data_IF_318940819365
#
_entry.id   IF_318940819365
#
_cell.length_a   1.000
_cell.length_b   1.000
_cell.length_c   1.000
_cell.angle_alpha   90.00
_cell.angle_beta   90.00
_cell.angle_gamma   90.00
#
_symmetry.space_group_name_H-M   'P 1'
#
loop_
_entity.id
_entity.type
_entity.pdbx_description
1 polymer ?
#
# COMPACT_ATOMS: atom_id res chain seq x y z
N UNK A 1 15.18 -15.97 -5.38
CA UNK A 1 16.20 -15.51 -5.38
C UNK A 1 16.00 -13.73 -6.33
N UNK A 2 14.46 -13.29 -5.77
CA UNK A 2 14.16 -11.57 -5.92
C UNK A 2 13.75 -10.88 -4.91
N UNK A 3 14.13 -10.90 -4.17
CA UNK A 3 14.10 -9.57 -3.16
C UNK A 3 15.70 -8.85 -2.90
N UNK A 4 16.47 -9.30 -3.58
CA UNK A 4 17.51 -8.81 -3.47
C UNK A 4 18.01 -7.63 -4.72
N UNK A 5 16.80 -8.04 -5.40
CA UNK A 5 17.21 -7.00 -7.17
C UNK A 5 16.31 -5.32 -6.48
N UNK A 6 15.76 -5.56 -5.41
CA UNK A 6 15.15 -4.52 -5.12
C UNK A 6 15.11 -3.31 -4.05
N UNK A 7 16.90 -3.87 -3.27
CA UNK A 7 17.11 -3.35 -2.36
C UNK A 7 17.75 -1.69 -3.23
N UNK A 8 17.12 -0.86 -4.20
CA UNK A 8 18.02 -0.19 -5.06
C UNK A 8 17.77 1.13 -4.28
N UNK A 9 18.78 2.13 -3.90
CA UNK A 9 19.26 3.26 -2.63
C UNK A 9 18.31 4.07 -3.26
N UNK A 10 17.76 4.22 -4.43
CA UNK A 10 17.25 5.57 -5.03
C UNK A 10 15.90 5.39 -6.25
N UNK A 11 14.82 5.64 -5.53
CA UNK A 11 13.55 5.82 -6.30
C UNK A 11 13.55 5.92 -8.06
N UNK A 12 14.59 6.39 -8.83
CA UNK A 12 14.28 6.61 -9.69
C UNK A 12 15.00 5.52 -10.53
N UNK A 13 16.00 5.06 -9.85
CA UNK A 13 16.20 4.01 -10.11
C UNK A 13 15.27 2.16 -9.90
N UNK A 14 14.32 2.66 -9.15
CA UNK A 14 13.80 1.36 -8.68
C UNK A 14 12.42 1.71 -10.46
N UNK A 15 11.81 2.86 -10.15
CA UNK A 15 11.27 3.06 -11.21
C UNK A 15 11.62 2.54 -12.83
N UNK A 16 12.90 3.15 -13.46
CA UNK A 16 13.25 2.98 -14.67
C UNK A 16 13.12 1.25 -14.56
N UNK A 17 13.83 0.44 -13.37
CA UNK A 17 14.01 -1.18 -13.86
C UNK A 17 12.47 -1.79 -13.51
N UNK A 18 11.49 -0.74 -12.85
CA UNK A 18 10.04 -1.48 -13.00
C UNK A 18 9.32 -1.43 -14.41
N UNK A 19 9.92 0.04 -15.49
CA UNK A 19 9.16 -0.05 -16.41
C UNK A 19 9.86 -0.86 -17.26
N UNK A 20 11.51 -0.97 -16.99
CA UNK A 20 11.75 -1.86 -18.32
C UNK A 20 11.34 -3.65 -17.79
N UNK A 21 10.74 -3.99 -16.70
CA UNK A 21 10.98 -5.09 -16.53
C UNK A 21 9.32 -5.64 -16.82
N UNK A 22 8.73 -4.46 -16.75
CA UNK A 22 7.16 -4.36 -17.22
C UNK A 22 6.82 -4.94 -19.03
N UNK A 23 8.31 -3.91 -19.31
CA UNK A 23 8.15 -4.04 -21.34
C UNK A 23 8.88 -4.86 -21.59
N UNK A 24 10.17 -5.41 -21.14
CA UNK A 24 10.93 -6.29 -21.49
C UNK A 24 10.84 -8.05 -21.07
N UNK A 25 10.34 -7.89 -20.10
CA UNK A 25 9.95 -9.62 -19.48
C UNK A 25 8.22 -9.49 -20.16
N UNK A 26 8.01 -10.82 -21.20
CA UNK A 26 7.14 -10.71 -21.37
C UNK A 26 6.04 -12.02 -20.03
N UNK A 27 6.72 -12.22 -18.98
CA UNK A 27 6.22 -12.92 -17.88
C UNK A 27 6.46 -12.03 -16.66
N UNK A 28 6.62 -10.48 -16.82
CA UNK A 28 6.44 -9.83 -15.74
C UNK A 28 5.27 -9.51 -15.35
N UNK A 29 3.94 -10.58 -14.53
CA UNK A 29 3.06 -10.21 -14.11
C UNK A 29 2.85 -9.32 -13.24
N UNK A 30 2.43 -7.99 -13.50
CA UNK A 30 2.41 -6.69 -12.36
C UNK A 30 1.63 -7.06 -10.46
N UNK A 31 0.71 -7.87 -11.24
CA UNK A 31 -0.23 -8.64 -10.59
C UNK A 31 -0.07 -9.61 -9.35
N UNK A 32 1.31 -9.94 -9.94
CA UNK A 32 1.66 -12.00 -9.31
C UNK A 32 1.93 -11.39 -7.92
N UNK A 33 2.01 -12.37 -7.21
CA UNK A 33 1.57 -12.78 -5.60
C UNK A 33 0.94 -11.81 -4.80
N UNK A 34 -0.85 -11.86 -5.12
CA UNK A 34 -1.54 -11.15 -4.88
C UNK A 34 -0.43 -9.49 -4.64
N UNK A 35 -0.23 -8.94 -6.19
CA UNK A 35 0.14 -7.86 -6.13
C UNK A 35 1.54 -6.90 -5.53
N UNK A 36 2.16 -8.57 -5.44
CA UNK A 36 3.53 -8.03 -4.48
C UNK A 36 4.23 -6.55 -4.85
N UNK A 37 4.43 -6.22 -6.57
CA UNK A 37 4.73 -5.24 -6.86
C UNK A 37 4.72 -4.03 -6.09
N UNK A 38 3.05 -3.91 -6.06
CA UNK A 38 2.50 -2.78 -5.45
C UNK A 38 2.76 -2.48 -3.90
N UNK A 39 2.30 -3.98 -3.37
CA UNK A 39 2.67 -3.38 -2.00
C UNK A 39 4.63 -3.56 -1.69
N UNK A 40 5.15 -3.82 -2.50
CA UNK A 40 6.70 -3.55 -2.60
C UNK A 40 7.01 -1.61 -2.79
N UNK A 41 5.95 -1.29 -3.75
CA UNK A 41 6.30 0.03 -3.67
C UNK A 41 5.34 0.85 -2.98
N UNK A 42 4.48 0.78 -2.23
CA UNK A 42 4.00 1.43 -1.29
C UNK A 42 4.50 0.87 0.04
N UNK A 43 5.34 0.12 0.88
CA UNK A 43 6.03 -0.03 1.51
C UNK A 43 7.49 1.21 1.25
N UNK A 44 8.21 1.31 0.28
CA UNK A 44 8.91 2.00 0.07
C UNK A 44 8.32 4.04 -0.30
N UNK A 45 7.43 4.60 -0.05
CA UNK A 45 6.89 5.44 -0.67
C UNK A 45 6.93 5.85 -2.04
N UNK A 46 7.18 4.97 -3.02
CA UNK A 46 7.80 5.31 -4.32
C UNK A 46 6.48 5.70 -5.06
N UNK A 47 5.91 6.56 -4.55
CA UNK A 47 4.58 6.73 -5.54
C UNK A 47 4.33 7.08 -6.95
N UNK A 48 5.45 6.83 -7.61
CA UNK A 48 5.76 6.75 -9.35
C UNK A 48 5.52 5.44 -9.55
N UNK A 49 5.87 4.84 -8.73
CA UNK A 49 5.54 3.41 -9.13
C UNK A 49 4.14 2.71 -9.01
N UNK A 50 3.60 3.31 -7.71
CA UNK A 50 2.48 2.68 -7.06
C UNK A 50 1.65 3.57 -8.82
N UNK A 51 1.47 4.64 -8.97
CA UNK A 51 0.66 5.35 -9.99
C UNK A 51 0.92 4.41 -11.29
N UNK A 52 2.06 4.31 -11.64
CA UNK A 52 2.18 3.35 -13.30
C UNK A 52 1.98 2.41 -13.03
N UNK A 53 1.81 1.43 -11.50
CA UNK A 53 1.48 0.17 -11.77
C UNK A 53 -0.19 0.15 -11.63
N UNK A 54 -0.75 0.91 -10.94
CA UNK A 54 -2.28 0.62 -11.39
C UNK A 54 -2.97 1.51 -12.09
N UNK A 55 -2.18 2.80 -12.89
CA UNK A 55 -3.08 2.86 -13.64
C UNK A 55 -3.09 2.51 -15.04
N UNK A 56 -1.35 1.66 -15.49
CA UNK A 56 -0.84 1.03 -16.77
C UNK A 56 -1.66 -0.12 -16.41
N UNK A 57 -1.82 -1.09 -15.70
CA UNK A 57 -2.48 -2.38 -15.43
C UNK A 57 -3.65 -2.38 -14.61
N UNK A 58 -4.77 -2.62 -15.47
CA UNK A 58 -5.92 -2.42 -15.07
C UNK A 58 -6.69 -3.69 -14.22
N UNK A 59 -5.45 -5.07 -14.35
CA UNK A 59 -6.01 -6.41 -13.43
C UNK A 59 -4.78 -5.86 -12.11
N UNK A 60 -4.18 -4.81 -11.74
CA UNK A 60 -3.50 -4.57 -10.36
C UNK A 60 -4.83 -4.07 -9.98
N UNK A 61 -5.23 -4.45 -8.88
CA UNK A 61 -6.18 -3.95 -7.51
C UNK A 61 -5.14 -3.55 -6.40
N UNK A 62 -5.76 -2.74 -6.10
CA UNK A 62 -5.16 -2.25 -5.02
C UNK A 62 -5.65 -2.24 -3.92
N UNK A 63 -6.91 -3.01 -3.88
CA UNK A 63 -7.90 -3.61 -2.87
C UNK A 63 -7.33 -4.98 -2.16
N UNK A 64 -6.33 -5.57 -3.22
CA UNK A 64 -6.33 -6.96 -2.91
C UNK A 64 -5.38 -7.78 -1.78
N UNK A 65 -5.64 -8.54 -1.56
CA UNK A 65 -5.18 -9.21 -0.21
C UNK A 65 -5.13 -8.55 0.72
N UNK A 66 -6.53 -8.02 1.02
CA UNK A 66 -7.24 -6.96 2.17
C UNK A 66 -6.86 -5.78 2.33
N UNK A 67 -6.55 -5.25 1.10
CA UNK A 67 -5.80 -3.67 1.19
C UNK A 67 -4.44 -3.93 1.65
N UNK A 68 -4.02 -4.72 1.31
CA UNK A 68 -2.14 -4.84 2.08
C UNK A 68 -1.58 -4.20 1.59
N UNK A 69 -2.18 -3.27 0.51
CA UNK A 69 -0.94 -2.03 -0.02
C UNK A 69 -1.17 -1.48 0.77
N UNK A 70 -2.09 -0.36 1.15
CA UNK A 70 -2.54 0.73 2.06
C UNK A 70 -1.69 0.54 3.45
N UNK A 71 -2.03 -0.70 3.78
CA UNK A 71 -1.07 -1.07 5.20
C UNK A 71 0.40 -0.93 5.16
N UNK A 72 0.93 -1.31 4.27
CA UNK A 72 2.41 -1.34 3.90
C UNK A 72 2.95 -0.25 3.92
N UNK A 73 2.01 1.08 2.95
CA UNK A 73 2.09 2.20 3.17
C UNK A 73 2.85 3.49 4.47
N UNK A 74 0.90 2.64 5.21
CA UNK A 74 0.44 3.05 6.74
C UNK A 74 1.53 2.79 7.36
N UNK A 75 2.24 1.77 7.93
CA UNK A 75 3.44 1.01 8.49
C UNK A 75 4.67 1.77 8.03
N UNK A 76 4.55 2.30 7.18
CA UNK A 76 6.42 2.86 6.55
C UNK A 76 6.11 4.66 6.76
N UNK A 77 4.94 4.71 7.21
CA UNK A 77 4.85 6.18 7.21
C UNK A 77 4.57 7.24 6.00
N UNK A 78 3.98 6.27 4.66
CA UNK A 78 4.16 7.29 3.63
C UNK A 78 3.09 8.03 2.87
N UNK A 79 2.87 9.12 3.68
CA UNK A 79 1.32 9.49 3.58
C UNK A 79 0.93 9.66 2.15
N UNK A 80 1.75 10.52 1.33
CA UNK A 80 1.65 10.54 0.14
C UNK A 80 1.16 9.33 -0.69
N UNK A 81 1.68 8.35 -0.75
CA UNK A 81 1.24 7.10 -0.86
C UNK A 81 0.07 6.22 -0.35
N UNK A 82 -0.83 6.71 0.85
CA UNK A 82 -1.65 6.70 1.47
C UNK A 82 -3.01 7.24 0.82
N UNK A 83 -2.46 8.71 0.61
CA UNK A 83 -3.92 9.75 0.16
C UNK A 83 -3.70 9.38 -1.20
N UNK A 84 -2.84 8.73 -2.32
CA UNK A 84 -3.30 8.14 -3.72
C UNK A 84 -3.55 7.01 -3.26
N UNK A 85 -3.70 6.02 -2.81
CA UNK A 85 -4.32 4.71 -2.53
C UNK A 85 -5.86 4.75 -1.91
N UNK A 86 -5.75 5.90 -1.25
CA UNK A 86 -7.12 6.21 -0.62
C UNK A 86 -8.77 6.66 -1.92
N UNK A 87 -7.81 7.62 -2.75
CA UNK A 87 -8.72 8.15 -3.59
C UNK A 87 -8.90 7.05 -4.85
N UNK A 88 -8.31 5.63 -4.40
CA UNK A 88 -8.79 4.55 -5.51
C UNK A 88 -10.30 3.90 -4.94
N UNK A 89 -11.02 3.90 -5.53
CA UNK A 89 -12.19 3.73 -4.85
C UNK A 89 -12.62 1.83 -4.93
N UNK A 90 -11.13 1.02 -5.06
CA UNK A 90 -11.08 -0.33 -5.02
C UNK A 90 -10.28 -0.64 -3.14
N UNK A 91 -10.20 0.39 -2.96
CA UNK A 91 -9.56 0.51 -1.88
C UNK A 91 -10.12 0.96 -0.26
N UNK A 92 -10.34 0.08 0.81
CA UNK A 92 -11.04 0.13 1.71
C UNK A 92 -10.05 -0.21 3.15
N UNK A 93 -10.18 1.47 3.63
CA UNK A 93 -8.83 1.99 4.67
C UNK A 93 -9.41 1.43 6.31
N UNK A 94 -10.77 0.61 6.44
CA UNK A 94 -11.74 -0.21 7.25
C UNK A 94 -11.47 -1.57 7.53
N UNK A 95 -10.53 -1.88 6.25
CA UNK A 95 -10.61 -3.44 6.23
C UNK A 95 -9.10 -3.95 7.59
N UNK A 96 -9.70 -4.93 7.83
CA UNK A 96 -9.17 -6.19 8.59
C UNK A 96 -8.95 -5.39 10.07
N UNK A 97 -10.20 -5.15 10.61
CA UNK A 97 -10.35 -4.48 11.76
C UNK A 97 -9.53 -2.74 11.80
N UNK A 98 -9.46 -2.22 10.55
CA UNK A 98 -8.50 -0.98 10.64
C UNK A 98 -6.95 -0.65 11.03
N UNK A 99 -6.19 -2.31 10.60
CA UNK A 99 -4.91 -2.38 11.04
C UNK A 99 -4.38 -1.33 10.13
N UNK A 100 -4.63 -0.81 9.05
CA UNK A 100 -3.70 0.67 8.69
C UNK A 100 -3.39 1.77 10.00
N UNK A 101 -4.37 1.91 10.88
CA UNK A 101 -4.46 3.11 12.07
C UNK A 101 -3.63 2.36 13.22
N UNK A 102 -3.76 1.35 13.02
CA UNK A 102 -3.56 0.47 14.42
C UNK A 102 -1.76 0.75 14.12
N UNK A 103 -1.10 0.36 13.19
CA UNK A 103 0.09 0.10 12.55
C UNK A 103 0.68 1.49 12.32
N UNK A 104 0.17 2.21 11.80
CA UNK A 104 0.53 3.96 11.63
C UNK A 104 0.51 4.22 13.06
N UNK A 105 -0.34 3.92 14.00
CA UNK A 105 0.10 4.49 15.63
C UNK A 105 1.18 3.85 16.16
N UNK A 106 1.11 2.55 16.46
CA UNK A 106 2.04 1.77 16.98
C UNK A 106 3.79 2.04 16.36
N UNK A 107 3.75 2.71 15.37
CA UNK A 107 4.75 3.01 14.50
C UNK A 107 5.15 4.67 14.67
N UNK A 108 4.35 5.09 15.57
CA UNK A 108 4.26 7.02 15.31
C UNK A 108 4.07 7.81 14.39
N UNK A 109 3.88 7.35 13.14
CA UNK A 109 3.30 7.77 12.19
C UNK A 109 2.06 8.97 11.97
N UNK A 110 2.05 9.86 12.78
CA UNK A 110 1.00 10.79 13.09
C UNK A 110 -0.09 11.50 11.98
N UNK A 111 1.15 12.04 10.97
CA UNK A 111 0.41 12.09 9.56
C UNK A 111 -0.46 11.16 8.92
N UNK A 112 -0.11 10.03 8.88
CA UNK A 112 -0.72 9.08 8.57
C UNK A 112 -1.97 8.41 8.94
N UNK A 113 -1.79 8.45 10.68
CA UNK A 113 -2.80 8.38 11.31
C UNK A 113 -3.95 9.21 11.22
N UNK A 114 -3.42 10.54 11.10
CA UNK A 114 -4.50 11.71 10.79
C UNK A 114 -5.34 11.80 9.63
N UNK A 115 -4.40 11.15 9.05
CA UNK A 115 -5.12 11.40 7.41
C UNK A 115 -6.03 10.02 6.99
N UNK A 116 -5.65 8.77 7.60
CA UNK A 116 -6.83 7.49 7.67
C UNK A 116 -7.58 8.06 8.74
N UNK A 117 -8.19 8.90 9.89
CA UNK A 117 -9.15 8.82 10.01
C UNK A 117 -10.07 10.18 9.64
N UNK A 118 -9.42 10.88 8.59
CA UNK A 118 -9.98 11.93 8.11
C UNK A 118 -10.92 11.39 7.25
N UNK A 119 -10.90 9.98 6.64
CA UNK A 119 -11.24 9.35 5.80
C UNK A 119 -12.89 9.19 6.37
N UNK A 120 -13.82 9.32 5.63
CA UNK A 120 -15.52 9.01 6.39
C UNK A 120 -15.62 7.66 6.47
N UNK A 121 -14.77 6.41 5.60
CA UNK A 121 -15.32 5.14 5.46
C UNK A 121 -14.60 4.39 6.97
N UNK A 122 -13.50 5.52 7.66
CA UNK A 122 -12.88 4.71 8.96
C UNK A 122 -13.65 5.08 10.43
N UNK A 123 -14.42 3.89 11.20
CA UNK A 123 -14.81 4.24 12.48
C UNK A 123 -13.52 4.08 13.63
N UNK A 124 -12.95 5.15 14.34
CA UNK A 124 -11.99 4.75 14.93
C UNK A 124 -12.70 4.33 16.38
N UNK A 125 -14.22 4.29 16.80
CA UNK A 125 -14.85 4.02 17.89
C UNK A 125 -15.02 2.34 17.77
N UNK A 126 -14.73 1.57 16.47
CA UNK A 126 -14.88 0.30 15.85
C UNK A 126 -14.36 -0.43 16.66
N UNK A 127 -13.00 -0.43 17.43
CA UNK A 127 -12.20 -0.95 17.70
C UNK A 127 -12.09 -1.62 19.37
N UNK A 128 -13.45 -0.65 19.52
CA UNK A 128 -14.07 -1.17 21.42
C UNK A 128 -14.87 -2.99 21.49
N UNK A 129 -14.69 -3.17 20.11
CA UNK A 129 -16.32 -3.98 20.14
C UNK A 129 -15.64 -6.09 20.34
N UNK A 130 -14.41 -5.77 20.94
CA UNK A 130 -14.29 -7.09 21.43
C UNK A 130 -13.09 -6.71 23.00
N UNK A 131 -14.24 -5.29 23.93
CA UNK A 131 -13.60 -5.77 25.22
C UNK A 131 -13.55 -7.31 25.22
N UNK A 132 -12.83 -7.65 26.40
CA UNK A 132 -12.84 -9.10 26.92
C UNK A 132 -14.01 -9.88 27.19
N UNK A 133 -14.14 -10.95 26.58
CA UNK A 133 -15.77 -11.96 26.99
C UNK A 133 -14.75 -12.64 28.46
N UNK A 134 -15.68 -11.89 29.51
CA UNK A 134 -15.88 -12.34 30.40
C UNK A 134 -15.92 -13.73 30.72
#
# INVERSE_FOLDING_TARGET
>A
MWYKRWQLPCKVKALSLMQRLCQEAAFFNPACQKNRPLRWAARNGNLDIVKMLVETYPFVNPGDDDNYAVYCAAASGEVETVDYLLNDPRVDPSADNQLAIQYSTEFGHLAVTQRLLQDPRVNPSQRDQNGPVD
#
